data_IF_643720225373
#
_entry.id   IF_643720225373
#
_cell.length_a   1.000
_cell.length_b   1.000
_cell.length_c   1.000
_cell.angle_alpha   90.00
_cell.angle_beta   90.00
_cell.angle_gamma   90.00
#
_symmetry.space_group_name_H-M   'P 1'
#
loop_
_entity.id
_entity.type
_entity.pdbx_description
1 polymer ?
#
# COMPACT_ATOMS: atom_id res chain seq x y z
N UNK A 1 -44.65 -2.89 -20.05
CA UNK A 1 -43.37 -4.16 -19.69
C UNK A 1 -43.13 -4.01 -18.32
N UNK A 2 -43.63 -5.34 -17.48
CA UNK A 2 -43.59 -4.79 -15.97
C UNK A 2 -41.89 -5.42 -15.80
N UNK A 3 -41.00 -4.37 -15.00
CA UNK A 3 -39.75 -4.65 -14.45
C UNK A 3 -39.55 -5.84 -13.32
N UNK A 4 -39.20 -6.63 -13.01
CA UNK A 4 -38.94 -7.49 -12.41
C UNK A 4 -38.35 -7.66 -11.32
N UNK A 5 -38.45 -8.16 -10.08
CA UNK A 5 -37.69 -7.30 -9.07
C UNK A 5 -36.23 -8.19 -9.10
N UNK A 6 -35.84 -9.45 -10.43
CA UNK A 6 -34.23 -10.18 -10.85
C UNK A 6 -33.66 -8.84 -11.86
N UNK A 7 -34.58 -8.47 -12.66
CA UNK A 7 -34.07 -7.02 -13.42
C UNK A 7 -33.71 -6.26 -13.14
N UNK A 8 -34.30 -5.68 -11.73
CA UNK A 8 -33.70 -4.56 -10.41
C UNK A 8 -32.53 -4.55 -10.16
N UNK A 9 -32.36 -5.85 -9.56
CA UNK A 9 -30.43 -6.34 -8.97
C UNK A 9 -29.67 -6.02 -9.72
N UNK A 10 -29.66 -6.61 -11.06
CA UNK A 10 -28.92 -6.56 -12.50
C UNK A 10 -28.88 -5.69 -12.86
N UNK A 11 -29.55 -4.72 -12.47
CA UNK A 11 -29.35 -3.23 -13.57
C UNK A 11 -29.02 -2.41 -12.14
N UNK A 12 -28.58 -2.78 -10.82
CA UNK A 12 -28.20 -1.85 -9.77
C UNK A 12 -27.02 -2.40 -9.22
N UNK A 13 -26.34 -3.33 -9.63
CA UNK A 13 -24.79 -3.37 -8.94
C UNK A 13 -24.32 -3.22 -10.00
N UNK A 14 -24.21 -2.77 -11.51
CA UNK A 14 -23.22 -1.94 -12.25
C UNK A 14 -23.16 -0.80 -11.71
N UNK A 15 -24.69 0.23 -11.27
CA UNK A 15 -25.16 1.32 -10.70
C UNK A 15 -24.46 1.68 -9.53
N UNK A 16 -24.67 0.96 -8.45
CA UNK A 16 -23.74 1.40 -7.16
C UNK A 16 -22.39 0.93 -7.58
N UNK A 17 -21.62 0.28 -8.19
CA UNK A 17 -20.11 -0.02 -8.32
C UNK A 17 -19.89 1.32 -9.01
N UNK A 18 -20.26 1.50 -10.09
CA UNK A 18 -20.40 3.09 -10.83
C UNK A 18 -20.11 4.46 -9.47
N UNK A 19 -21.47 4.32 -8.68
CA UNK A 19 -20.90 5.22 -7.65
C UNK A 19 -20.13 5.20 -6.81
N UNK A 20 -19.79 3.94 -6.49
CA UNK A 20 -18.48 3.60 -5.59
C UNK A 20 -17.07 4.14 -5.91
N UNK A 21 -16.62 3.37 -7.50
CA UNK A 21 -15.62 4.40 -8.43
C UNK A 21 -15.53 5.61 -8.41
N UNK A 22 -16.90 6.33 -8.26
CA UNK A 22 -16.66 7.75 -8.42
C UNK A 22 -16.49 7.95 -7.14
N UNK A 23 -17.34 7.86 -6.12
CA UNK A 23 -16.63 8.10 -4.59
C UNK A 23 -15.37 7.96 -4.29
N UNK A 24 -14.74 6.57 -4.50
CA UNK A 24 -13.43 6.36 -4.18
C UNK A 24 -12.20 7.52 -4.95
N UNK A 25 -12.97 7.85 -5.98
CA UNK A 25 -11.87 8.80 -7.11
C UNK A 25 -11.72 10.54 -6.55
N UNK A 26 -12.95 10.84 -5.98
CA UNK A 26 -12.79 11.71 -5.26
C UNK A 26 -12.29 12.47 -4.41
N UNK A 27 -11.41 11.17 -3.36
CA UNK A 27 -10.51 11.53 -2.26
C UNK A 27 -9.24 11.58 -3.09
N UNK A 28 -7.80 12.37 -2.69
CA UNK A 28 -6.53 12.26 -3.36
C UNK A 28 -5.96 10.70 -2.51
N UNK A 29 -5.28 10.22 -3.54
CA UNK A 29 -4.50 8.89 -2.86
C UNK A 29 -3.35 9.66 -2.32
N UNK A 30 -2.96 10.69 -1.12
CA UNK A 30 -1.64 10.73 -0.51
C UNK A 30 -0.78 9.54 -0.59
N UNK A 31 -1.32 8.36 -0.30
CA UNK A 31 -0.38 7.55 0.07
C UNK A 31 0.66 7.05 -1.58
N UNK A 32 -0.16 6.69 -2.51
CA UNK A 32 0.24 7.03 -4.03
C UNK A 32 1.26 7.79 -4.43
N UNK A 33 1.81 9.22 -3.99
CA UNK A 33 2.76 9.82 -3.99
C UNK A 33 4.25 9.62 -2.98
N UNK A 34 4.40 8.31 -2.07
CA UNK A 34 4.94 8.03 -0.88
C UNK A 34 5.88 6.58 -1.31
N UNK A 35 4.50 6.00 -1.85
CA UNK A 35 4.59 4.29 -2.29
C UNK A 35 4.44 3.78 -3.57
N UNK A 36 5.14 3.19 -4.01
CA UNK A 36 4.80 2.65 -5.40
C UNK A 36 4.09 1.30 -4.98
N UNK A 37 3.40 1.06 -6.29
CA UNK A 37 2.06 -0.17 -5.98
C UNK A 37 2.74 -0.88 -7.05
N UNK A 38 2.78 -2.56 -6.56
CA UNK A 38 2.74 -3.65 -6.87
C UNK A 38 2.12 -4.48 -7.56
N UNK A 39 1.77 -5.16 -7.93
CA UNK A 39 0.57 -6.47 -8.14
C UNK A 39 1.09 -7.56 -7.63
N UNK A 40 0.52 -8.98 -6.93
CA UNK A 40 1.32 -9.94 -6.99
C UNK A 40 0.10 -10.71 -6.42
N UNK A 41 1.07 -12.01 -7.09
CA UNK A 41 -0.39 -13.17 -6.93
C UNK A 41 0.13 -14.14 -6.41
N UNK A 42 1.16 -14.03 -5.21
CA UNK A 42 1.89 -14.70 -4.12
C UNK A 42 1.23 -14.73 -2.79
N UNK A 43 1.26 -15.79 -2.07
CA UNK A 43 0.67 -15.59 -0.36
C UNK A 43 1.66 -14.44 0.18
N UNK A 44 3.37 -14.73 -0.42
CA UNK A 44 3.72 -13.48 0.21
C UNK A 44 4.83 -13.20 -0.85
N UNK A 45 5.53 -11.56 -0.73
CA UNK A 45 6.49 -11.55 -1.50
C UNK A 45 7.53 -11.60 -0.55
N UNK A 46 8.93 -11.57 -0.69
CA UNK A 46 10.52 -11.72 -0.10
C UNK A 46 11.26 -10.77 -0.99
N UNK A 47 11.54 -9.70 -0.60
CA UNK A 47 12.37 -8.94 -1.14
C UNK A 47 14.02 -9.02 -0.81
N UNK A 48 14.83 -9.45 -1.41
CA UNK A 48 16.47 -9.27 -1.13
C UNK A 48 17.50 -8.11 -1.87
N UNK A 49 17.75 -7.02 -0.28
CA UNK A 49 18.67 -6.15 -0.79
C UNK A 49 19.92 -6.66 -1.20
N UNK A 50 19.90 -6.52 -2.52
CA UNK A 50 21.59 -6.97 -2.87
C UNK A 50 22.40 -5.25 -2.50
N UNK A 51 23.32 -5.82 -1.86
CA UNK A 51 24.59 -4.76 -2.07
C UNK A 51 24.69 -4.51 -3.77
N UNK A 52 25.01 -3.46 -3.65
CA UNK A 52 25.06 -2.55 -4.91
C UNK A 52 27.09 -3.15 -5.12
N UNK A 53 27.29 -2.72 -6.47
CA UNK A 53 28.81 -3.17 -6.74
C UNK A 53 29.44 -1.38 -6.32
N UNK A 54 30.42 -1.92 -6.03
CA UNK A 54 31.88 -0.78 -6.09
C UNK A 54 32.19 0.07 -7.69
N UNK A 55 32.50 0.90 -7.13
CA UNK A 55 33.08 2.08 -8.40
C UNK A 55 33.55 1.72 -9.06
N UNK A 56 33.78 1.85 -10.11
CA UNK A 56 34.00 1.35 -11.50
C UNK A 56 35.75 1.83 -11.49
N UNK A 57 36.71 0.96 -11.50
CA UNK A 57 37.95 1.11 -11.66
C UNK A 57 38.22 1.57 -13.09
N UNK A 58 39.54 2.20 -13.06
CA UNK A 58 40.11 2.60 -14.87
C UNK A 58 41.11 1.57 -14.59
N UNK A 59 40.55 0.92 -15.63
CA UNK A 59 41.04 -0.85 -16.54
C UNK A 59 42.60 -0.19 -17.57
N UNK A 60 43.29 -0.75 -16.74
CA UNK A 60 44.71 -0.98 -17.52
C UNK A 60 44.59 -1.61 -18.74
N UNK A 61 45.57 -1.19 -20.13
CA UNK A 61 45.31 -1.02 -21.05
C UNK A 61 45.91 -3.13 -21.22
N UNK A 62 45.36 -3.63 -21.69
CA UNK A 62 45.78 -5.30 -21.88
C UNK A 62 45.33 -6.18 -20.29
N UNK A 63 44.81 -5.63 -19.43
CA UNK A 63 44.18 -6.32 -18.60
C UNK A 63 42.69 -6.98 -18.51
N UNK A 64 42.25 -7.88 -17.75
CA UNK A 64 40.66 -8.30 -17.84
C UNK A 64 39.61 -7.37 -17.18
N UNK A 65 38.52 -7.47 -17.41
CA UNK A 65 37.75 -6.48 -16.57
C UNK A 65 37.25 -6.94 -15.18
N UNK A 66 37.19 -6.34 -14.54
CA UNK A 66 37.38 -6.88 -12.63
C UNK A 66 36.03 -6.76 -12.35
N UNK A 67 35.40 -8.12 -11.94
CA UNK A 67 34.09 -8.80 -11.66
C UNK A 67 33.97 -8.53 -10.36
N UNK A 68 32.97 -7.36 -9.86
CA UNK A 68 32.53 -6.99 -8.60
C UNK A 68 31.21 -7.94 -8.09
N UNK A 69 31.84 -8.44 -6.55
CA UNK A 69 30.13 -9.80 -6.22
C UNK A 69 29.36 -8.74 -5.59
N UNK A 70 27.58 -8.72 -6.15
CA UNK A 70 27.00 -8.37 -4.82
C UNK A 70 26.70 -9.30 -3.69
N UNK A 71 26.74 -9.28 -2.61
CA UNK A 71 26.44 -9.52 -1.61
C UNK A 71 25.25 -9.29 -0.95
N UNK A 72 24.37 -10.41 -0.20
CA UNK A 72 22.88 -10.13 0.13
C UNK A 72 23.25 -9.25 1.51
N UNK A 73 22.42 -7.94 1.78
CA UNK A 73 22.53 -7.30 2.79
C UNK A 73 21.21 -7.66 4.14
N UNK A 74 20.13 -7.20 3.68
CA UNK A 74 19.07 -7.71 4.21
C UNK A 74 17.78 -8.30 3.82
N UNK A 75 16.66 -9.11 4.17
CA UNK A 75 15.45 -9.98 2.97
C UNK A 75 14.04 -9.07 3.98
N UNK A 76 13.47 -8.71 3.60
CA UNK A 76 12.10 -8.13 3.82
C UNK A 76 10.78 -9.03 3.59
N UNK A 77 10.06 -9.65 3.56
CA UNK A 77 8.79 -10.46 3.51
C UNK A 77 7.77 -9.30 4.23
N UNK A 78 6.71 -9.65 3.15
CA UNK A 78 5.94 -8.82 2.97
C UNK A 78 4.39 -9.65 2.48
N UNK A 79 3.50 -9.59 3.23
CA UNK A 79 2.34 -10.40 3.58
C UNK A 79 1.11 -8.93 3.12
N UNK A 80 0.03 -10.00 1.81
CA UNK A 80 -1.03 -9.00 1.29
C UNK A 80 -2.00 -9.35 2.86
N UNK A 81 -2.50 -7.88 3.09
CA UNK A 81 -3.66 -8.17 4.33
C UNK A 81 -5.22 -8.06 3.38
N UNK A 82 -6.00 -8.33 3.62
CA UNK A 82 -7.42 -8.53 3.20
C UNK A 82 -8.70 -7.89 3.95
N UNK A 83 -8.44 -6.29 3.40
CA UNK A 83 -9.44 -5.27 3.97
C UNK A 83 -11.03 -5.44 3.51
N UNK A 84 -11.68 -5.83 4.24
CA UNK A 84 -13.19 -5.69 3.75
C UNK A 84 -14.24 -4.83 5.04
N UNK A 85 -15.03 -4.23 4.07
CA UNK A 85 -16.48 -4.30 4.81
C UNK A 85 -17.60 -3.99 3.97
N UNK A 86 -18.57 -4.47 4.59
CA UNK A 86 -19.83 -4.55 3.91
C UNK A 86 -20.89 -3.91 4.44
N UNK A 87 -22.36 -3.22 4.02
CA UNK A 87 -23.27 -2.95 4.38
C UNK A 87 -24.45 -4.31 4.10
N UNK A 88 -25.25 -4.45 4.59
CA UNK A 88 -26.98 -4.82 4.07
C UNK A 88 -27.85 -3.74 3.91
N UNK A 89 -29.50 -4.61 2.86
CA UNK A 89 -30.09 -4.08 3.08
C UNK A 89 -31.64 -4.99 3.10
N UNK A 90 -32.19 -4.58 3.98
CA UNK A 90 -33.80 -5.49 4.69
C UNK A 90 -34.14 -4.86 3.39
N UNK A 91 -35.27 -6.32 2.73
CA UNK A 91 -36.20 -6.42 2.30
C UNK A 91 -37.49 -5.53 2.39
N UNK A 92 -37.73 -4.96 3.44
CA UNK A 92 -38.73 -4.10 3.71
C UNK A 92 -38.14 -2.33 3.47
N UNK A 93 -36.82 -2.24 3.53
CA UNK A 93 -36.39 -1.33 2.83
C UNK A 93 -36.63 -1.15 0.98
N UNK A 94 -36.39 -2.35 1.09
CA UNK A 94 -36.46 -2.04 -0.53
C UNK A 94 -38.28 -1.96 -1.17
N UNK A 95 -39.40 -2.37 -0.39
CA UNK A 95 -40.64 -2.16 -0.57
C UNK A 95 -40.75 -0.75 -0.77
N UNK A 96 -40.24 -0.28 0.71
CA UNK A 96 -40.71 1.16 0.68
C UNK A 96 -40.08 2.13 -0.35
N UNK A 97 -39.55 1.58 -1.21
CA UNK A 97 -38.85 2.89 -2.28
C UNK A 97 -37.85 3.62 -1.25
N UNK A 98 -37.12 3.80 -0.18
CA UNK A 98 -36.19 4.04 0.35
C UNK A 98 -34.88 3.75 -0.28
N UNK A 99 -34.65 2.32 -1.01
CA UNK A 99 -33.70 1.77 -1.75
C UNK A 99 -32.84 2.44 -2.25
N UNK A 100 -33.15 3.50 -3.37
CA UNK A 100 -32.27 4.13 -4.02
C UNK A 100 -31.24 5.17 -3.25
N UNK A 101 -32.11 5.55 -2.32
CA UNK A 101 -31.61 6.79 -1.33
C UNK A 101 -30.40 6.13 -0.20
N UNK A 102 -31.03 5.13 0.02
CA UNK A 102 -30.35 4.74 1.40
C UNK A 102 -29.12 3.76 0.40
N UNK A 103 -29.46 2.74 -0.38
CA UNK A 103 -28.49 1.90 -1.62
C UNK A 103 -26.99 3.37 -1.56
N UNK A 104 -27.44 4.06 -2.46
CA UNK A 104 -26.65 4.80 -2.92
C UNK A 104 -25.78 5.62 -1.97
N UNK A 105 -26.26 6.36 -0.54
CA UNK A 105 -25.91 6.79 0.43
C UNK A 105 -24.65 5.68 1.34
N UNK A 106 -25.19 4.72 1.38
CA UNK A 106 -24.37 3.98 1.74
C UNK A 106 -23.27 3.37 1.28
N UNK A 107 -23.30 3.09 0.06
CA UNK A 107 -22.20 2.27 -0.96
C UNK A 107 -21.09 3.86 -1.20
N UNK A 108 -21.52 5.12 -1.00
CA UNK A 108 -20.56 6.28 -0.89
C UNK A 108 -19.88 6.53 0.27
N UNK A 109 -20.94 5.89 1.20
CA UNK A 109 -20.39 5.81 2.33
C UNK A 109 -18.82 4.84 2.76
N UNK A 110 -19.55 3.66 2.60
CA UNK A 110 -18.44 2.14 2.27
C UNK A 110 -17.15 2.79 1.69
N UNK A 111 -17.48 3.50 0.13
CA UNK A 111 -16.45 4.17 -0.59
C UNK A 111 -15.34 4.52 0.25
N UNK A 112 -16.02 5.90 0.91
CA UNK A 112 -14.81 7.04 1.77
C UNK A 112 -14.07 5.79 2.74
N UNK A 113 -14.93 5.30 3.61
CA UNK A 113 -14.47 4.60 5.10
C UNK A 113 -13.00 3.37 4.27
N UNK A 114 -13.40 2.94 3.25
CA UNK A 114 -12.46 2.09 2.74
C UNK A 114 -11.46 2.51 1.90
N UNK A 115 -11.50 4.01 1.08
CA UNK A 115 -10.30 5.12 1.07
C UNK A 115 -9.50 5.12 2.29
N UNK A 116 -10.21 5.78 3.03
CA UNK A 116 -9.70 6.16 4.52
C UNK A 116 -8.84 4.95 5.45
N UNK A 117 -9.65 3.79 5.44
CA UNK A 117 -8.47 2.62 6.26
C UNK A 117 -6.82 2.42 5.13
N UNK A 118 -7.10 2.70 3.93
CA UNK A 118 -5.81 2.04 3.30
C UNK A 118 -4.90 3.21 3.17
N UNK A 119 -5.76 4.53 3.76
CA UNK A 119 -4.62 5.90 3.22
C UNK A 119 -4.34 5.88 5.44
N UNK A 120 -4.92 5.48 6.19
CA UNK A 120 -4.24 5.37 7.53
C UNK A 120 -3.36 4.82 7.94
N UNK A 121 -3.68 3.08 7.24
CA UNK A 121 -2.28 2.18 7.45
C UNK A 121 -1.59 2.43 6.64
N UNK A 122 -1.43 3.07 5.04
CA UNK A 122 -0.41 3.62 4.75
C UNK A 122 0.56 4.86 5.72
N UNK A 123 0.16 5.78 5.97
CA UNK A 123 0.18 6.68 6.95
C UNK A 123 1.17 6.07 8.21
N UNK A 124 0.40 4.89 8.71
CA UNK A 124 1.07 4.44 9.54
C UNK A 124 2.61 3.81 9.27
N UNK A 125 2.85 3.77 8.41
CA UNK A 125 4.46 3.29 8.49
C UNK A 125 5.13 4.58 8.18
N UNK A 126 5.09 5.67 8.04
CA UNK A 126 5.45 6.86 8.56
C UNK A 126 5.45 7.66 9.68
N UNK A 127 4.13 7.40 10.25
CA UNK A 127 4.04 8.06 11.79
C UNK A 127 4.43 7.07 13.22
N UNK A 128 4.92 5.27 12.25
CA UNK A 128 6.10 4.53 13.14
C UNK A 128 7.58 4.81 13.10
N UNK A 129 7.90 5.84 12.11
CA UNK A 129 9.44 5.91 11.44
C UNK A 129 10.40 5.98 12.64
N UNK A 130 9.77 6.35 14.03
CA UNK A 130 10.93 6.23 14.90
C UNK A 130 11.06 5.93 16.06
N UNK A 131 9.66 4.69 15.67
CA UNK A 131 9.22 3.75 16.54
C UNK A 131 10.32 2.30 16.79
N UNK A 132 11.14 2.00 17.81
CA UNK A 132 12.30 0.54 17.45
C UNK A 132 11.58 -0.51 17.82
N UNK A 133 10.20 -0.35 17.80
CA UNK A 133 9.21 -2.14 18.02
C UNK A 133 8.32 -1.87 16.76
N UNK A 134 8.89 -0.94 15.62
CA UNK A 134 8.28 -1.23 14.63
C UNK A 134 9.53 -1.16 13.57
N UNK A 135 10.26 -2.44 13.29
CA UNK A 135 11.61 -2.76 12.95
C UNK A 135 11.07 -2.95 11.24
N UNK A 136 12.19 -2.47 10.34
CA UNK A 136 12.34 -2.86 8.70
C UNK A 136 12.88 -4.30 8.44
N UNK A 137 13.51 -4.07 7.19
CA UNK A 137 13.77 -5.16 6.74
C UNK A 137 15.37 -5.45 7.45
N UNK A 138 16.06 -4.24 7.97
CA UNK A 138 17.52 -4.41 8.60
C UNK A 138 17.53 -4.84 10.26
N UNK A 139 16.14 -4.99 10.46
CA UNK A 139 15.49 -5.45 11.80
C UNK A 139 15.67 -3.56 12.83
N UNK A 140 15.80 -2.46 11.84
CA UNK A 140 16.10 -1.32 12.67
C UNK A 140 14.67 -0.56 12.42
N UNK A 141 14.71 0.77 13.22
CA UNK A 141 13.19 1.63 12.82
C UNK A 141 13.39 2.29 11.57
N UNK A 142 12.59 2.34 10.79
CA UNK A 142 12.77 3.33 9.47
C UNK A 142 13.49 4.77 9.25
N UNK A 143 13.57 5.84 10.86
CA UNK A 143 14.66 6.37 10.94
C UNK A 143 15.68 5.99 12.17
N UNK A 144 16.46 5.17 11.61
CA UNK A 144 17.74 4.71 12.87
C UNK A 144 18.50 5.43 11.98
N UNK A 145 19.96 5.84 13.22
CA UNK A 145 21.30 6.58 12.92
C UNK A 145 21.88 5.49 12.41
N UNK A 146 21.68 4.50 12.31
CA UNK A 146 22.72 2.79 12.47
C UNK A 146 22.67 1.61 11.55
N UNK A 147 21.73 2.46 10.34
CA UNK A 147 21.36 1.35 9.27
C UNK A 147 22.67 0.91 8.44
N UNK A 148 22.83 -0.46 8.80
CA UNK A 148 24.40 -1.43 8.16
C UNK A 148 24.16 -1.26 7.07
N UNK A 149 25.21 -0.82 6.31
CA UNK A 149 25.61 -0.58 4.59
C UNK A 149 26.88 -1.65 4.57
N UNK A 150 27.66 -1.99 3.25
CA UNK A 150 28.78 -2.79 3.03
C UNK A 150 29.60 -1.77 3.10
N UNK A 151 29.58 -0.45 3.66
CA UNK A 151 30.96 0.02 3.90
C UNK A 151 30.73 1.22 5.03
N UNK A 152 30.03 0.69 6.20
CA UNK A 152 29.69 1.49 7.23
C UNK A 152 28.05 1.68 7.85
N UNK A 153 27.78 2.43 8.00
CA UNK A 153 26.25 2.53 8.55
C UNK A 153 25.57 4.17 7.68
N UNK A 154 24.88 4.01 7.39
CA UNK A 154 24.08 4.93 6.89
C UNK A 154 22.79 5.48 8.16
N UNK A 155 22.52 6.98 7.85
CA UNK A 155 21.70 7.44 9.14
C UNK A 155 20.43 8.12 8.38
N UNK A 156 19.15 8.07 8.88
CA UNK A 156 17.70 8.69 7.94
C UNK A 156 17.30 9.38 9.57
N UNK A 157 17.86 9.99 10.34
CA UNK A 157 18.15 10.71 11.13
C UNK A 157 19.16 11.84 11.40
N UNK A 158 18.72 12.66 12.27
CA UNK A 158 19.95 13.74 12.46
C UNK A 158 20.34 12.83 14.26
N UNK A 159 21.48 12.72 14.32
CA UNK A 159 22.33 12.57 15.46
C UNK A 159 21.77 13.39 17.10
N UNK A 160 21.60 14.41 16.51
CA UNK A 160 21.03 15.63 17.56
C UNK A 160 19.82 16.44 16.99
N UNK A 161 19.00 16.37 17.48
CA UNK A 161 17.53 16.98 16.54
C UNK A 161 17.75 18.54 16.73
N UNK A 162 17.79 19.18 16.03
CA UNK A 162 17.79 20.55 15.84
C UNK A 162 15.88 21.29 16.50
N UNK A 163 16.36 21.78 17.52
CA UNK A 163 15.59 22.33 18.31
C UNK A 163 15.78 24.08 17.62
#
# INVERSE_FOLDING_TARGET
MAISRGQLVKELEPGLNALFGLEYKNYASEHAEIFDTENSDRAFEEEVMLSGFANAQVKAEGQGVVFDSANETFTARYTHETIALAFAITEEAIEDNLYDRISSRYTKALARSMANAKQVKAANVLNRAFNSSYTGGDSKELCATDHAIVAGTEQNELTTAAD
#
